data_IF_088716197440
#
_entry.id   IF_088716197440
#
_cell.length_a   1.000
_cell.length_b   1.000
_cell.length_c   1.000
_cell.angle_alpha   90.00
_cell.angle_beta   90.00
_cell.angle_gamma   90.00
#
_symmetry.space_group_name_H-M   'P 1'
#
loop_
_entity.id
_entity.type
_entity.pdbx_description
1 polymer ?
#
# COMPACT_ATOMS: atom_id res chain seq x y z
N UNK A 1 4.43 20.15 0.63
CA UNK A 1 4.62 19.83 2.20
C UNK A 1 3.86 18.46 2.05
N UNK A 2 4.88 17.46 2.79
CA UNK A 2 3.98 15.85 3.00
C UNK A 2 2.60 16.37 3.98
N UNK A 3 1.70 14.89 3.30
CA UNK A 3 0.70 14.79 4.46
C UNK A 3 1.04 14.62 6.32
N UNK A 4 0.68 14.75 6.82
CA UNK A 4 1.05 14.25 7.99
C UNK A 4 -0.09 13.16 8.53
N UNK A 5 0.59 12.35 9.72
CA UNK A 5 -0.66 11.01 9.62
C UNK A 5 -1.67 11.52 11.04
N UNK A 6 -1.29 12.48 11.79
CA UNK A 6 -2.11 13.35 12.50
C UNK A 6 -3.49 14.13 12.04
N UNK A 7 -2.79 14.70 11.08
CA UNK A 7 -3.95 15.55 10.10
C UNK A 7 -4.79 14.42 9.33
N UNK A 8 -4.12 13.37 8.65
CA UNK A 8 -4.82 12.49 8.04
C UNK A 8 -6.19 12.24 8.94
N UNK A 9 -5.54 11.31 9.95
CA UNK A 9 -6.89 10.64 11.22
C UNK A 9 -7.55 11.55 11.74
N UNK A 10 -7.53 12.89 12.24
CA UNK A 10 -7.84 13.71 12.66
C UNK A 10 -9.38 14.23 11.64
N UNK A 11 -9.07 14.57 10.28
CA UNK A 11 -9.66 14.55 9.38
C UNK A 11 -11.19 13.61 9.20
N UNK A 12 -11.01 12.61 9.83
CA UNK A 12 -12.12 11.36 10.20
C UNK A 12 -12.53 11.02 11.44
N UNK A 13 -12.57 11.97 12.68
CA UNK A 13 -12.40 12.36 13.67
C UNK A 13 -12.17 10.95 14.31
N UNK A 14 -10.67 9.92 13.81
CA UNK A 14 -10.19 9.37 14.75
C UNK A 14 -8.88 9.47 15.39
N UNK A 15 -9.05 9.00 17.06
CA UNK A 15 -7.81 8.64 17.22
C UNK A 15 -7.04 7.67 16.60
N UNK A 16 -5.51 7.72 16.72
CA UNK A 16 -4.53 6.62 16.59
C UNK A 16 -3.94 6.11 17.44
N UNK A 17 -3.34 4.73 17.62
CA UNK A 17 -1.99 3.70 18.18
C UNK A 17 -1.14 4.45 18.45
N UNK A 18 -0.33 4.41 19.20
CA UNK A 18 1.12 4.28 18.78
C UNK A 18 1.79 3.43 17.62
N UNK A 19 2.58 4.23 17.19
CA UNK A 19 2.87 3.31 15.77
C UNK A 19 4.08 2.45 15.86
N UNK A 20 3.70 1.55 15.73
CA UNK A 20 4.96 0.07 15.55
C UNK A 20 5.42 -0.01 14.09
N UNK A 21 7.01 -0.88 14.39
CA UNK A 21 6.99 -0.83 13.18
C UNK A 21 7.06 -1.97 12.08
N UNK A 22 7.40 -1.51 10.99
CA UNK A 22 6.90 -2.92 9.92
C UNK A 22 7.09 -4.44 10.50
N UNK A 23 6.86 -5.56 10.08
CA UNK A 23 6.56 -7.11 10.71
C UNK A 23 6.53 -6.73 12.13
N UNK A 24 6.32 -6.03 13.26
CA UNK A 24 5.73 -5.64 14.79
C UNK A 24 4.58 -6.65 14.46
N UNK A 25 3.86 -7.41 15.55
CA UNK A 25 2.19 -7.59 16.08
C UNK A 25 1.81 -6.60 16.48
N UNK A 26 0.41 -6.83 15.71
CA UNK A 26 -0.01 -5.62 16.29
C UNK A 26 -1.30 -5.69 17.65
N UNK A 27 -1.38 -5.44 18.47
CA UNK A 27 -2.70 -5.72 19.37
C UNK A 27 -3.79 -4.99 19.37
N UNK A 28 -4.21 -5.23 18.11
CA UNK A 28 -5.58 -4.76 17.27
C UNK A 28 -6.78 -5.79 16.83
N UNK A 29 -7.26 -6.46 18.21
CA UNK A 29 -8.44 -7.38 17.57
C UNK A 29 -10.26 -6.74 16.85
N UNK A 30 -9.87 -5.42 16.62
CA UNK A 30 -11.19 -5.19 16.26
C UNK A 30 -11.09 -4.71 14.71
N UNK A 31 -12.18 -4.32 14.03
CA UNK A 31 -12.40 -4.04 12.36
C UNK A 31 -11.77 -2.69 13.11
N UNK A 32 -11.13 -1.89 11.79
CA UNK A 32 -10.82 -0.32 11.34
C UNK A 32 -9.51 0.24 10.44
N UNK A 33 -8.98 0.76 10.34
CA UNK A 33 -8.03 1.32 9.83
C UNK A 33 -6.51 1.17 9.95
N UNK A 34 -5.52 1.10 9.21
CA UNK A 34 -4.14 1.12 9.08
C UNK A 34 -3.71 1.72 7.72
N UNK A 35 -2.69 3.11 8.06
CA UNK A 35 -1.37 3.31 7.56
C UNK A 35 -0.15 3.20 7.77
N UNK A 36 0.35 2.33 6.42
CA UNK A 36 1.91 2.50 6.41
C UNK A 36 2.94 3.77 6.19
N UNK A 37 3.83 3.62 6.60
CA UNK A 37 4.28 5.52 6.93
C UNK A 37 6.14 5.03 6.50
N UNK A 38 6.89 6.45 6.22
CA UNK A 38 8.13 6.26 6.13
C UNK A 38 8.74 6.83 7.11
N UNK A 39 7.59 7.46 8.39
CA UNK A 39 8.43 8.17 9.43
C UNK A 39 7.28 7.34 10.98
N UNK A 40 7.57 7.36 11.60
CA UNK A 40 7.34 7.45 12.98
C UNK A 40 6.36 8.42 13.85
N UNK A 41 7.23 9.89 13.47
CA UNK A 41 6.06 10.91 14.45
C UNK A 41 5.21 11.16 13.38
N UNK A 42 4.21 11.16 14.00
CA UNK A 42 2.77 11.90 13.23
C UNK A 42 2.70 13.65 12.78
N UNK A 43 3.27 13.76 13.64
CA UNK A 43 3.19 15.04 12.97
C UNK A 43 3.97 15.69 11.94
N UNK A 44 4.85 14.89 11.53
CA UNK A 44 6.01 14.95 10.33
C UNK A 44 5.53 15.65 8.95
N UNK A 45 5.29 16.83 9.18
CA UNK A 45 5.38 17.38 7.26
C UNK A 45 6.40 17.61 6.16
N UNK A 46 7.29 16.95 7.02
CA UNK A 46 8.75 17.33 6.37
C UNK A 46 9.06 15.36 4.96
N UNK A 47 8.97 15.68 4.24
CA UNK A 47 9.17 13.73 3.47
C UNK A 47 10.55 13.11 3.78
N UNK A 48 10.61 12.02 4.13
CA UNK A 48 11.75 11.19 4.40
C UNK A 48 12.75 11.34 3.61
N UNK A 49 13.97 11.46 3.81
CA UNK A 49 15.29 11.40 2.81
C UNK A 49 15.04 9.74 1.62
N UNK A 50 14.38 8.92 2.09
CA UNK A 50 14.34 7.55 1.20
C UNK A 50 14.10 7.61 -0.05
N UNK A 51 15.65 7.49 -0.96
CA UNK A 51 15.47 7.13 -2.41
C UNK A 51 14.49 6.28 -2.45
N UNK A 52 13.69 6.69 -3.85
CA UNK A 52 12.88 5.20 -4.39
C UNK A 52 13.88 4.10 -4.96
N UNK A 53 13.94 2.82 -4.22
CA UNK A 53 14.45 1.76 -4.74
C UNK A 53 13.68 0.19 -4.53
N UNK A 54 13.94 -0.25 -5.16
CA UNK A 54 13.50 -2.06 -5.13
C UNK A 54 14.53 -2.75 -4.68
N UNK A 55 14.12 -4.33 -4.30
CA UNK A 55 14.38 -5.24 -3.37
C UNK A 55 15.03 -6.54 -4.86
N UNK A 56 15.55 -6.43 -5.24
CA UNK A 56 16.08 -7.36 -5.95
C UNK A 56 15.88 -8.94 -5.72
N UNK A 57 16.29 -9.22 -4.73
CA UNK A 57 15.89 -10.56 -3.97
C UNK A 57 14.62 -10.75 -3.72
N UNK A 58 13.71 -9.91 -3.31
CA UNK A 58 12.43 -10.25 -3.38
C UNK A 58 12.00 -9.92 -4.80
N UNK A 59 12.52 -9.18 -5.82
CA UNK A 59 11.71 -8.99 -7.02
C UNK A 59 12.53 -10.83 -7.73
N UNK A 60 13.17 -11.21 -7.55
CA UNK A 60 14.03 -12.44 -8.30
C UNK A 60 12.98 -13.59 -7.95
N UNK A 61 12.65 -13.77 -6.20
CA UNK A 61 11.56 -14.29 -5.75
C UNK A 61 9.76 -14.47 -6.15
N UNK A 62 9.66 -13.21 -6.43
CA UNK A 62 8.13 -12.84 -6.88
C UNK A 62 8.60 -13.45 -8.42
N UNK A 63 9.44 -13.07 -9.28
CA UNK A 63 9.39 -13.64 -10.79
C UNK A 63 9.42 -15.18 -10.51
N UNK A 64 9.98 -16.21 -9.34
CA UNK A 64 9.73 -17.56 -9.33
C UNK A 64 8.41 -17.59 -8.91
N UNK A 65 7.87 -17.25 -8.42
CA UNK A 65 6.33 -17.72 -7.79
C UNK A 65 5.10 -17.22 -9.10
N UNK A 66 5.79 -16.18 -9.79
CA UNK A 66 4.96 -15.95 -10.61
C UNK A 66 5.41 -15.75 -12.19
N UNK A 67 5.51 -16.64 -12.66
CA UNK A 67 5.93 -17.39 -14.02
C UNK A 67 5.66 -16.45 -15.52
N UNK A 68 4.50 -15.66 -15.24
CA UNK A 68 3.97 -14.92 -16.17
C UNK A 68 3.99 -13.54 -16.12
N UNK A 69 4.41 -13.02 -15.18
CA UNK A 69 4.80 -11.73 -14.66
C UNK A 69 4.90 -11.01 -16.29
N UNK A 70 4.15 -9.72 -16.07
CA UNK A 70 4.63 -8.97 -16.88
C UNK A 70 4.16 -7.68 -17.05
N UNK A 71 4.81 -6.72 -17.96
CA UNK A 71 4.26 -5.05 -17.75
C UNK A 71 3.79 -4.65 -19.51
N UNK A 72 3.34 -3.66 -19.26
CA UNK A 72 3.18 -3.61 -20.52
C UNK A 72 2.94 -4.66 -21.74
N UNK A 73 2.38 -5.98 -21.65
CA UNK A 73 2.65 -7.11 -21.95
C UNK A 73 3.89 -7.94 -22.72
N UNK A 74 5.47 -6.87 -21.92
CA UNK A 74 5.86 -7.91 -22.06
C UNK A 74 6.77 -8.50 -20.69
N UNK A 75 7.19 -9.62 -21.24
CA UNK A 75 8.03 -10.77 -19.68
C UNK A 75 8.70 -9.68 -19.29
N UNK A 76 8.48 -9.66 -17.83
CA UNK A 76 10.10 -8.92 -17.14
C UNK A 76 10.76 -10.20 -16.70
N UNK A 77 12.34 -9.54 -17.25
CA UNK A 77 13.82 -10.44 -16.52
C UNK A 77 14.52 -9.53 -16.02
N UNK A 78 14.08 -8.42 -15.96
CA UNK A 78 14.91 -7.33 -15.17
C UNK A 78 14.59 -7.16 -14.63
N UNK A 79 14.99 -6.22 -12.90
CA UNK A 79 14.38 -5.50 -12.20
C UNK A 79 13.87 -3.94 -12.56
N UNK A 80 15.11 -3.64 -13.34
CA UNK A 80 15.58 -1.69 -13.67
C UNK A 80 13.98 -1.53 -14.60
N UNK A 81 13.60 -2.51 -15.80
CA UNK A 81 12.53 -2.01 -15.65
C UNK A 81 11.08 -1.73 -15.01
N UNK A 82 10.96 -2.56 -14.27
CA UNK A 82 9.75 -2.97 -12.87
C UNK A 82 10.73 -1.45 -11.82
N UNK A 83 11.43 -1.06 -11.55
CA UNK A 83 11.90 0.11 -10.82
C UNK A 83 11.53 1.44 -11.64
N UNK A 84 11.65 1.48 -13.41
CA UNK A 84 11.93 2.67 -13.56
C UNK A 84 10.36 2.75 -13.83
N UNK A 85 9.41 1.77 -13.91
CA UNK A 85 7.57 1.67 -13.79
C UNK A 85 7.04 2.10 -12.56
N UNK A 86 8.01 1.34 -11.72
CA UNK A 86 7.09 2.09 -10.13
C UNK A 86 7.65 2.95 -10.09
N UNK A 87 8.32 3.61 -10.23
CA UNK A 87 9.34 5.09 -9.72
C UNK A 87 7.95 5.90 -10.11
N UNK A 88 6.95 6.05 -11.37
CA UNK A 88 6.19 6.83 -11.99
C UNK A 88 5.25 7.29 -10.73
N UNK A 89 4.88 6.24 -9.98
CA UNK A 89 3.92 6.10 -8.50
C UNK A 89 4.20 6.32 -7.12
N UNK A 90 5.64 6.48 -7.36
CA UNK A 90 6.45 7.52 -6.44
C UNK A 90 6.59 9.34 -6.16
N UNK A 91 5.75 9.32 -5.02
CA UNK A 91 5.92 10.62 -4.46
C UNK A 91 6.94 11.00 -3.29
N UNK A 92 8.23 11.52 -3.98
CA UNK A 92 9.65 11.97 -3.13
C UNK A 92 8.60 12.70 -2.25
N UNK A 93 7.65 13.54 -1.89
CA UNK A 93 7.11 14.58 -1.27
C UNK A 93 6.60 14.05 0.07
N UNK A 94 6.06 13.12 0.04
CA UNK A 94 5.47 11.68 0.73
C UNK A 94 5.62 11.11 1.92
N UNK A 95 5.22 10.73 2.86
CA UNK A 95 6.06 9.37 3.85
C UNK A 95 4.30 8.94 3.61
N UNK A 96 3.25 8.56 3.91
CA UNK A 96 2.28 7.95 3.46
C UNK A 96 2.55 7.26 2.24
N UNK A 97 2.55 5.44 2.37
CA UNK A 97 2.84 4.81 1.47
C UNK A 97 1.66 3.69 0.77
N UNK A 98 0.77 3.53 2.54
CA UNK A 98 -0.64 3.05 2.02
C UNK A 98 -0.93 3.14 3.08
N UNK A 99 -2.86 3.23 2.67
CA UNK A 99 -3.91 3.18 3.68
C UNK A 99 -4.37 1.98 3.19
N UNK A 100 -5.12 1.29 4.36
CA UNK A 100 -5.77 0.12 3.94
C UNK A 100 -6.91 -0.05 5.08
N UNK A 101 -7.74 -0.77 5.00
CA UNK A 101 -8.73 -1.15 6.51
C UNK A 101 -8.89 -2.62 6.50
N UNK A 102 -9.90 -2.80 7.74
CA UNK A 102 -10.43 -4.37 8.15
C UNK A 102 -11.88 -4.15 8.64
N UNK A 103 -12.83 -4.76 7.84
CA UNK A 103 -14.35 -4.69 8.09
C UNK A 103 -14.66 -5.32 8.91
N UNK A 104 -14.03 -6.25 9.59
CA UNK A 104 -14.74 -7.26 10.65
C UNK A 104 -13.35 -8.07 11.77
N UNK A 105 -14.14 -8.09 12.45
CA UNK A 105 -13.68 -8.68 13.96
C UNK A 105 -13.03 -9.95 13.89
N UNK A 106 -13.37 -10.79 12.75
CA UNK A 106 -13.00 -12.15 12.39
C UNK A 106 -11.92 -11.72 11.57
N UNK A 107 -11.61 -10.75 11.29
CA UNK A 107 -10.45 -10.18 10.08
C UNK A 107 -9.84 -9.27 10.31
N UNK A 108 -9.64 -8.60 11.99
CA UNK A 108 -9.09 -7.43 12.73
C UNK A 108 -8.32 -6.72 11.94
N UNK A 109 -7.80 -6.02 11.74
CA UNK A 109 -6.11 -4.90 11.55
C UNK A 109 -5.41 -5.61 11.65
N UNK A 110 -5.10 -6.48 13.34
CA UNK A 110 -4.21 -7.23 13.76
C UNK A 110 -3.93 -8.74 12.87
N UNK A 111 -4.55 -9.32 12.30
CA UNK A 111 -5.08 -9.84 11.36
C UNK A 111 -4.77 -9.88 10.21
N UNK A 112 -4.74 -8.64 9.50
CA UNK A 112 -5.32 -7.87 8.37
C UNK A 112 -3.68 -7.31 7.92
N UNK A 113 -3.07 -7.19 8.47
CA UNK A 113 -1.60 -6.23 8.87
C UNK A 113 -0.49 -8.06 9.10
N UNK A 114 -0.63 -8.68 10.07
CA UNK A 114 -0.10 -10.06 9.84
C UNK A 114 -0.16 -10.53 8.30
N UNK A 115 -1.61 -10.79 7.96
CA UNK A 115 -1.25 -11.12 6.42
C UNK A 115 -0.58 -10.51 5.79
N UNK A 116 -0.57 -9.47 5.60
CA UNK A 116 0.34 -8.28 4.71
C UNK A 116 1.88 -8.73 4.89
N UNK A 117 2.13 -8.99 5.94
CA UNK A 117 3.25 -9.45 6.57
C UNK A 117 3.90 -10.84 6.01
N UNK A 118 3.53 -11.53 6.03
CA UNK A 118 2.98 -12.89 5.60
C UNK A 118 3.49 -13.02 4.55
N UNK A 119 2.71 -12.56 3.49
CA UNK A 119 2.47 -12.67 2.17
C UNK A 119 3.58 -12.49 1.08
N UNK A 120 3.86 -14.04 0.26
CA UNK A 120 5.00 -13.61 -0.58
C UNK A 120 4.27 -13.07 -1.59
N UNK A 121 4.85 -12.52 -2.41
CA UNK A 121 4.90 -11.91 -3.95
C UNK A 121 4.67 -13.02 -4.95
N UNK A 122 3.88 -13.19 -5.87
CA UNK A 122 3.45 -13.84 -6.67
C UNK A 122 2.42 -14.79 -5.98
N UNK A 123 1.98 -14.97 -5.00
CA UNK A 123 0.65 -16.13 -4.05
C UNK A 123 -0.48 -15.10 -4.43
N UNK A 124 -1.26 -15.86 -4.32
CA UNK A 124 -3.15 -15.64 -4.84
C UNK A 124 -3.40 -15.16 -2.99
N UNK A 125 -2.58 -15.05 -2.32
CA UNK A 125 -2.82 -14.60 -0.95
C UNK A 125 -1.74 -14.56 0.59
N UNK A 126 -2.37 -14.32 1.17
CA UNK A 126 -3.52 -13.83 1.81
C UNK A 126 -3.73 -12.42 1.88
N UNK A 127 -2.86 -11.79 1.01
CA UNK A 127 -3.59 -10.67 1.14
C UNK A 127 -2.90 -9.72 -0.51
N UNK A 128 -3.70 -9.48 -1.62
CA UNK A 128 -3.37 -8.59 -2.32
C UNK A 128 -3.21 -7.52 -2.69
N UNK A 129 -3.70 -6.54 -2.08
CA UNK A 129 -4.11 -5.27 -1.48
C UNK A 129 -2.26 -4.67 -1.70
N UNK A 130 -1.84 -3.69 -2.42
CA UNK A 130 -0.79 -3.10 -2.29
C UNK A 130 0.77 -3.56 -2.05
N UNK A 131 0.05 -5.29 -2.97
CA UNK A 131 1.31 -5.77 -2.89
C UNK A 131 3.00 -5.69 -3.39
N UNK A 132 2.98 -4.57 -4.56
CA UNK A 132 4.61 -4.02 -4.96
C UNK A 132 5.34 -3.16 -3.89
N UNK A 133 3.84 -2.65 -2.63
CA UNK A 133 5.12 -2.24 -1.19
C UNK A 133 6.39 -3.13 -0.93
N UNK A 134 5.83 -4.75 -1.08
CA UNK A 134 6.95 -5.60 -0.52
C UNK A 134 7.76 -5.39 -1.34
N UNK A 135 7.93 -4.88 -2.45
CA UNK A 135 9.00 -4.60 -3.24
C UNK A 135 10.29 -3.48 -2.68
N UNK A 136 9.86 -2.68 -1.78
CA UNK A 136 10.47 -1.56 -1.59
C UNK A 136 11.34 -1.98 -0.77
N UNK A 137 12.84 -1.32 -0.52
CA UNK A 137 14.26 -1.86 -0.12
C UNK A 137 14.38 -1.45 1.32
N UNK A 138 13.31 -0.28 1.69
CA UNK A 138 13.31 0.06 3.32
C UNK A 138 12.06 -0.47 3.84
N UNK A 139 11.27 -1.28 3.25
CA UNK A 139 9.84 -1.94 4.09
C UNK A 139 10.34 -2.04 5.13
N UNK A 140 11.09 -2.76 5.92
CA UNK A 140 11.02 -2.84 7.04
C UNK A 140 11.57 -1.32 8.42
N UNK A 141 11.68 -0.66 7.49
CA UNK A 141 12.39 0.33 8.01
C UNK A 141 10.85 1.51 8.30
N UNK A 142 9.74 1.32 7.88
CA UNK A 142 8.28 1.67 7.54
C UNK A 142 7.79 1.72 9.16
N UNK A 143 6.68 2.15 9.56
CA UNK A 143 5.79 2.41 10.46
C UNK A 143 4.43 2.19 10.15
N UNK A 144 3.82 1.33 10.94
CA UNK A 144 2.35 1.11 10.72
C UNK A 144 1.21 1.98 11.94
N UNK A 145 0.67 3.12 11.74
CA UNK A 145 -0.81 3.54 12.52
C UNK A 145 -1.84 2.77 12.14
N UNK A 146 -2.58 2.91 13.22
CA UNK A 146 -3.60 2.06 13.11
C UNK A 146 -4.25 2.51 14.30
N UNK A 147 -6.11 2.51 13.62
CA UNK A 147 -7.14 2.99 14.57
C UNK A 147 -8.17 1.85 14.38
N UNK A 148 -9.50 2.04 15.25
CA UNK A 148 -10.48 1.27 15.06
C UNK A 148 -11.20 2.03 14.80
N UNK A 149 -12.14 1.98 13.50
CA UNK A 149 -13.43 2.34 13.06
C UNK A 149 -14.77 1.20 13.00
N UNK A 150 -15.73 2.25 13.23
CA UNK A 150 -16.87 1.93 13.05
C UNK A 150 -17.61 1.49 11.68
N UNK A 151 -17.13 2.18 10.61
CA UNK A 151 -17.17 2.01 8.93
C UNK A 151 -15.87 1.94 8.39
N UNK A 152 -14.78 0.97 8.64
CA UNK A 152 -13.51 0.81 8.18
C UNK A 152 -13.60 1.53 6.63
N UNK A 153 -14.82 0.93 5.68
CA UNK A 153 -14.61 1.13 4.04
C UNK A 153 -14.98 2.34 3.98
N UNK A 154 -16.01 2.60 4.48
CA UNK A 154 -15.94 4.08 4.58
C UNK A 154 -15.31 4.83 4.84
N UNK A 155 -14.18 4.95 5.94
CA UNK A 155 -13.61 5.46 6.81
C UNK A 155 -12.15 5.86 5.38
N UNK A 156 -11.74 4.38 5.15
CA UNK A 156 -10.55 4.59 4.27
C UNK A 156 -10.72 5.09 2.88
N UNK A 157 -11.99 5.21 2.55
CA UNK A 157 -12.12 5.98 1.14
C UNK A 157 -12.52 7.11 1.47
N UNK A 158 -12.59 7.90 2.75
CA UNK A 158 -12.63 9.58 2.92
C UNK A 158 -11.35 9.59 3.34
N UNK A 159 -10.51 8.81 4.30
CA UNK A 159 -9.00 9.24 4.38
C UNK A 159 -8.50 9.15 3.28
N UNK A 160 -8.41 9.18 1.72
CA UNK A 160 -7.63 8.37 0.80
C UNK A 160 -8.34 9.84 -0.08
N UNK A 161 -9.35 10.52 -0.02
CA UNK A 161 -9.98 11.71 -0.84
C UNK A 161 -9.09 12.45 0.04
N UNK A 162 -9.03 12.63 1.39
CA UNK A 162 -8.45 13.53 2.43
C UNK A 162 -6.75 13.97 1.89
N UNK A 163 -6.33 12.35 1.82
CA UNK A 163 -4.65 12.53 1.65
C UNK A 163 -4.56 12.98 0.06
N UNK A 164 -5.45 12.91 -0.52
CA UNK A 164 -5.15 13.62 -2.27
C UNK A 164 -5.92 14.98 -2.50
N UNK A 165 -6.36 15.57 -1.49
CA UNK A 165 -7.06 17.10 -0.95
C UNK A 165 -5.42 17.80 -1.08
N UNK A 166 -4.78 17.03 0.59
CA UNK A 166 -3.94 17.53 1.00
C UNK A 166 -2.94 17.49 0.55
N UNK A 167 -2.48 16.37 -0.43
CA UNK A 167 -1.22 16.02 -1.12
C UNK A 167 -0.77 17.38 -1.93
N UNK A 168 -2.27 16.96 -2.68
CA UNK A 168 -1.95 18.30 -3.78
C UNK A 168 -2.19 19.56 -3.92
N UNK A 169 -3.37 20.01 -2.80
CA UNK A 169 -3.38 21.33 -2.04
C UNK A 169 -4.50 21.68 -3.02
N UNK A 170 -5.61 21.26 -3.31
CA UNK A 170 -6.56 21.06 -4.49
C UNK A 170 -7.34 20.18 -4.20
N UNK A 171 -9.15 20.95 -4.29
CA UNK A 171 -9.76 20.41 -4.08
C UNK A 171 -10.09 18.59 -4.91
N UNK A 172 -10.81 17.51 -4.49
CA UNK A 172 -10.96 16.41 -5.14
C UNK A 172 -11.98 16.88 -6.51
N UNK A 173 -12.49 17.82 -6.42
CA UNK A 173 -13.43 17.80 -8.04
C UNK A 173 -12.28 18.93 -8.70
N UNK A 174 -11.28 19.57 -8.15
CA UNK A 174 -10.26 19.48 -9.65
C UNK A 174 -9.34 19.02 -10.39
N UNK A 175 -9.07 17.82 -9.66
CA UNK A 175 -8.30 16.71 -9.51
C UNK A 175 -8.83 15.46 -10.64
N UNK A 176 -8.24 15.45 -11.82
CA UNK A 176 -8.36 14.97 -13.23
C UNK A 176 -7.94 13.13 -12.69
N UNK A 177 -8.42 12.47 -12.74
CA UNK A 177 -7.74 10.70 -12.33
C UNK A 177 -7.29 10.88 -10.89
N UNK A 178 -8.13 11.02 -9.96
CA UNK A 178 -8.12 10.54 -8.48
C UNK A 178 -7.36 9.60 -8.19
N UNK A 179 -7.34 8.34 -8.75
CA UNK A 179 -6.76 7.14 -8.72
C UNK A 179 -5.02 7.33 -9.49
N UNK A 180 -4.54 8.60 -10.10
CA UNK A 180 -3.44 8.54 -10.40
C UNK A 180 -2.47 9.29 -8.94
N UNK A 181 -3.34 9.60 -8.07
CA UNK A 181 -3.02 10.58 -6.93
C UNK A 181 -3.14 9.73 -5.28
N UNK A 182 -3.19 8.32 -5.57
CA UNK A 182 -3.31 7.75 -4.02
C UNK A 182 -2.37 7.17 -3.72
N UNK A 183 -1.72 7.32 -2.89
CA UNK A 183 -0.59 6.22 -2.07
C UNK A 183 0.24 5.50 -2.39
N UNK A 184 1.23 5.30 -2.69
CA UNK A 184 2.11 4.17 -3.88
C UNK A 184 2.01 3.17 -3.68
N UNK A 185 1.07 2.29 -2.39
CA UNK A 185 1.11 0.95 -2.81
C UNK A 185 -0.90 0.79 -2.68
N UNK A 186 -1.82 2.34 -2.79
CA UNK A 186 -3.02 1.95 -2.86
C UNK A 186 -3.78 1.73 -4.56
N UNK A 187 -3.88 0.39 -4.46
CA UNK A 187 -4.15 -0.08 -6.19
C UNK A 187 -5.59 0.07 -6.27
N UNK A 188 -6.69 -0.05 -5.89
CA UNK A 188 -7.54 -0.57 -5.40
C UNK A 188 -8.35 -0.36 -4.26
N UNK A 189 -9.23 1.44 -4.37
CA UNK A 189 -9.81 1.62 -2.73
C UNK A 189 -11.04 2.11 -3.22
N UNK A 190 -12.10 1.90 -4.14
CA UNK A 190 -13.36 2.48 -4.78
C UNK A 190 -12.67 3.75 -6.28
N UNK A 191 -11.61 3.92 -5.77
CA UNK A 191 -10.48 4.45 -7.20
C UNK A 191 -9.90 3.62 -7.47
N UNK A 192 -9.71 3.28 -8.63
CA UNK A 192 -8.45 2.44 -9.17
C UNK A 192 -7.38 3.14 -9.71
N UNK A 193 -6.14 2.64 -9.59
CA UNK A 193 -4.75 3.33 -10.06
C UNK A 193 -4.40 2.44 -11.23
N UNK A 194 -5.09 3.27 -12.11
CA UNK A 194 -4.67 2.16 -13.32
C UNK A 194 -2.83 1.81 -13.40
N UNK A 195 -2.36 0.69 -13.86
CA UNK A 195 -1.21 0.34 -14.35
C UNK A 195 -1.08 -1.04 -14.76
N UNK A 196 0.55 -1.43 -15.81
CA UNK A 196 0.00 -1.95 -16.68
C UNK A 196 1.02 -3.54 -16.14
N UNK A 197 0.94 -3.72 -15.07
CA UNK A 197 1.16 -5.00 -13.97
C UNK A 197 0.21 -5.86 -14.77
N UNK A 198 0.62 -7.12 -15.08
CA UNK A 198 -0.06 -8.03 -15.59
C UNK A 198 0.33 -9.88 -15.00
N UNK A 199 -0.62 -10.51 -14.39
CA UNK A 199 -0.01 -11.59 -14.22
C UNK A 199 0.72 -11.34 -12.76
N UNK A 200 0.43 -10.73 -11.79
CA UNK A 200 1.15 -10.49 -10.49
C UNK A 200 0.95 -11.83 -9.49
N UNK A 201 0.26 -12.72 -9.74
CA UNK A 201 0.55 -14.10 -9.00
C UNK A 201 0.46 -15.24 -9.89
N UNK A 202 0.82 -16.43 -9.18
CA UNK A 202 0.63 -17.77 -9.86
C UNK A 202 -1.07 -18.59 -10.44
N UNK A 203 -1.34 -18.18 -11.25
CA UNK A 203 -2.51 -18.54 -11.74
C UNK A 203 -2.32 -20.10 -12.49
N UNK A 204 -2.43 -21.27 -10.94
CA UNK A 204 -3.08 -22.13 -11.78
C UNK A 204 -3.84 -22.53 -12.60
N UNK A 205 -3.44 -22.63 -13.97
CA UNK A 205 -3.86 -22.77 -15.04
C UNK A 205 -4.20 -24.04 -14.78
N UNK A 206 -5.52 -24.63 -14.40
CA UNK A 206 -5.90 -26.05 -14.35
C UNK A 206 -4.90 -26.66 -16.12
N UNK A 207 -4.20 -27.80 -15.75
CA UNK A 207 -3.48 -28.07 -16.44
C UNK A 207 -5.08 -28.65 -17.45
N UNK A 208 -4.84 -28.10 -18.19
CA UNK A 208 -6.10 -28.90 -19.93
C UNK A 208 -5.43 -30.42 -19.58
N UNK A 209 -5.88 -31.41 -18.65
CA UNK A 209 -5.52 -32.54 -18.94
C UNK A 209 -6.19 -32.94 -20.26
N UNK A 210 -4.83 -33.09 -21.24
CA UNK A 210 -5.70 -33.70 -23.00
C UNK A 210 -6.12 -35.16 -22.76
#
# INVERSE_FOLDING_TARGET
MAVSIHELFMSVNLPYNTPVKWNTPLDANYPGIYVISLTKDPYDKIASNYKFELNNETFLEWKKEANYLSLEEEKIEQLAPFQKYLSQFWNPDENILYIGQSSSSTHSISKRVLQYYKHKLGQKGPHNGGYWLKLLKFLESTFVFYSKAENPKETEFKMLLKYIELSTGKSIFEIPNLGAKLPFANLNAELDKVHSIKNPTNRNKREKKK
#
